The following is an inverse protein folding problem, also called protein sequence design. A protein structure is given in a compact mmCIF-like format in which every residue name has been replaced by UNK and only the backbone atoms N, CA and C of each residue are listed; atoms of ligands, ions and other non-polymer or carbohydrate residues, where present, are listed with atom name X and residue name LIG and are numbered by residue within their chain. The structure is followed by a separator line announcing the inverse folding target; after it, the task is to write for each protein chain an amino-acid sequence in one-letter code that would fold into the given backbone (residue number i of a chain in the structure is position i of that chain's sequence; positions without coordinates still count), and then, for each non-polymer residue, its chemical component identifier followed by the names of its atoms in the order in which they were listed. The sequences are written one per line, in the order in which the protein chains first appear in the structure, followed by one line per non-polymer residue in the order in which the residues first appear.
data_IF_351258004535
#
_entry.id   IF_351258004535
#
_cell.length_a   1.000
_cell.length_b   1.000
_cell.length_c   1.000
_cell.angle_alpha   90.00
_cell.angle_beta   90.00
_cell.angle_gamma   90.00
#
_symmetry.space_group_name_H-M   'P 1'
#
loop_
_entity.id
_entity.type
_entity.pdbx_description
1 polymer ?
#
# COMPACT_ATOMS: atom_id res chain seq x y z
N UNK A 1 -13.23 -26.25 -19.29
CA UNK A 1 -12.14 -27.15 -19.48
C UNK A 1 -11.75 -27.40 -17.79
N UNK A 2 -11.81 -28.70 -17.36
CA UNK A 2 -11.63 -28.79 -15.67
C UNK A 2 -9.94 -28.48 -15.39
N UNK A 3 -9.30 -27.90 -15.04
CA UNK A 3 -8.14 -27.52 -14.36
C UNK A 3 -8.49 -28.11 -12.81
N UNK A 4 -7.71 -29.55 -12.69
CA UNK A 4 -7.57 -30.51 -11.51
C UNK A 4 -7.05 -29.93 -9.96
N UNK A 5 -7.97 -29.69 -9.42
CA UNK A 5 -7.24 -29.89 -7.80
C UNK A 5 -6.18 -31.15 -7.73
N UNK A 6 -5.41 -30.92 -7.05
CA UNK A 6 -4.38 -31.96 -6.64
C UNK A 6 -3.42 -31.47 -5.55
N UNK A 7 -3.84 -31.42 -4.47
CA UNK A 7 -3.01 -31.41 -3.04
C UNK A 7 -2.07 -32.96 -2.88
N UNK A 8 -1.37 -32.45 -3.37
CA UNK A 8 -0.05 -33.63 -2.96
C UNK A 8 1.71 -33.04 -2.66
N UNK A 9 1.98 -33.25 -1.64
CA UNK A 9 3.60 -33.38 -1.36
C UNK A 9 3.75 -34.25 -2.08
N UNK A 10 4.90 -33.78 -3.17
CA UNK A 10 5.69 -34.62 -4.06
C UNK A 10 6.91 -33.82 -4.34
N UNK A 11 7.73 -34.19 -3.89
CA UNK A 11 9.13 -34.08 -4.28
C UNK A 11 9.39 -34.32 -5.57
N UNK A 12 8.90 -33.69 -6.55
CA UNK A 12 8.54 -33.87 -8.47
C UNK A 12 10.24 -33.18 -8.75
N UNK A 13 10.62 -33.20 -9.67
CA UNK A 13 11.34 -32.32 -10.54
C UNK A 13 10.45 -30.93 -10.92
N UNK A 14 10.97 -29.51 -10.37
CA UNK A 14 10.05 -28.78 -10.77
C UNK A 14 10.81 -28.70 -12.79
N UNK A 15 9.21 -28.82 -13.50
CA UNK A 15 9.33 -28.73 -14.81
C UNK A 15 9.99 -27.28 -15.20
N UNK A 16 11.09 -27.24 -15.60
CA UNK A 16 11.33 -25.95 -16.62
C UNK A 16 10.02 -24.87 -16.74
N UNK A 17 11.24 -23.75 -17.07
CA UNK A 17 9.69 -23.12 -17.03
C UNK A 17 9.80 -22.52 -19.30
N UNK A 18 8.88 -22.27 -19.53
CA UNK A 18 9.10 -22.53 -21.29
C UNK A 18 9.24 -21.35 -21.62
N UNK A 19 9.73 -21.08 -22.84
CA UNK A 19 10.05 -19.45 -23.43
C UNK A 19 8.28 -18.80 -23.35
N UNK A 20 7.19 -19.34 -23.20
CA UNK A 20 5.98 -18.54 -23.04
C UNK A 20 5.73 -17.91 -21.82
N UNK A 21 5.79 -18.57 -20.78
CA UNK A 21 5.50 -18.23 -19.67
C UNK A 21 6.56 -17.01 -19.05
N UNK A 22 7.84 -17.02 -19.39
CA UNK A 22 9.07 -16.43 -19.43
C UNK A 22 8.15 -15.23 -19.94
N UNK A 23 7.70 -14.85 -21.35
CA UNK A 23 8.14 -13.92 -22.27
C UNK A 23 6.61 -13.38 -21.25
N UNK A 24 5.39 -14.21 -20.72
CA UNK A 24 4.23 -13.62 -20.04
C UNK A 24 4.62 -12.56 -18.69
N UNK A 25 5.29 -13.92 -17.73
CA UNK A 25 6.10 -12.79 -16.51
C UNK A 25 6.75 -11.35 -16.73
N UNK A 26 7.18 -11.25 -17.75
CA UNK A 26 7.93 -10.14 -18.58
C UNK A 26 6.84 -9.48 -18.81
N UNK A 27 6.09 -9.31 -19.45
CA UNK A 27 4.87 -8.90 -19.88
C UNK A 27 4.10 -8.21 -19.00
N UNK A 28 3.90 -9.02 -17.20
CA UNK A 28 2.82 -8.46 -16.13
C UNK A 28 3.81 -7.06 -15.85
N UNK A 29 5.08 -6.62 -16.09
CA UNK A 29 5.36 -5.20 -16.09
C UNK A 29 4.74 -3.96 -16.09
N UNK A 30 3.82 -4.59 -17.22
CA UNK A 30 2.92 -3.20 -17.70
C UNK A 30 1.64 -3.67 -16.92
N UNK A 31 0.94 -2.41 -16.01
CA UNK A 31 -0.46 -2.56 -15.59
C UNK A 31 -1.60 -3.05 -16.28
N UNK A 32 -2.07 -2.69 -17.84
CA UNK A 32 -2.72 -3.50 -18.43
C UNK A 32 -2.75 -4.81 -18.66
N UNK A 33 -1.59 -5.45 -18.56
CA UNK A 33 -1.54 -7.08 -18.63
C UNK A 33 -2.13 -7.50 -16.93
N UNK A 34 -1.40 -7.06 -16.15
CA UNK A 34 -1.62 -7.49 -14.96
C UNK A 34 -3.16 -7.19 -14.70
N UNK A 35 -3.86 -6.07 -14.94
CA UNK A 35 -5.42 -5.82 -14.51
C UNK A 35 -6.21 -7.22 -15.75
N UNK A 36 -5.78 -7.16 -16.92
CA UNK A 36 -6.12 -8.23 -17.89
C UNK A 36 -6.20 -9.57 -17.27
N UNK A 37 -4.81 -10.18 -16.62
CA UNK A 37 -4.90 -11.19 -16.09
C UNK A 37 -5.36 -11.40 -14.50
N UNK A 38 -5.32 -10.36 -14.02
CA UNK A 38 -5.61 -10.28 -12.53
C UNK A 38 -4.95 -11.03 -11.50
N UNK A 39 -3.18 -10.43 -12.06
CA UNK A 39 -2.34 -10.82 -11.16
C UNK A 39 -1.38 -9.67 -10.90
N UNK A 40 -0.41 -10.00 -10.00
CA UNK A 40 0.81 -9.40 -10.17
C UNK A 40 2.34 -10.01 -9.65
N UNK A 41 3.28 -9.25 -9.84
CA UNK A 41 4.50 -9.79 -9.73
C UNK A 41 5.54 -9.54 -8.61
N UNK A 42 6.08 -10.48 -7.72
CA UNK A 42 6.66 -10.18 -6.93
C UNK A 42 8.47 -11.20 -6.52
N UNK A 43 8.99 -9.96 -6.11
CA UNK A 43 10.61 -10.63 -6.72
C UNK A 43 11.43 -10.74 -5.25
N UNK A 44 12.56 -11.61 -4.70
CA UNK A 44 13.26 -12.05 -3.77
C UNK A 44 12.61 -12.42 -2.84
N UNK A 45 12.88 -13.75 -2.05
CA UNK A 45 12.30 -14.86 -1.67
C UNK A 45 11.37 -14.33 -0.62
N UNK A 46 11.86 -13.84 0.12
CA UNK A 46 11.28 -13.23 1.50
C UNK A 46 10.01 -12.74 1.19
N UNK A 47 10.46 -11.84 0.14
CA UNK A 47 8.61 -11.33 -0.34
C UNK A 47 8.09 -11.61 -0.74
N UNK A 48 7.92 -12.72 -1.65
CA UNK A 48 7.33 -14.15 -2.56
C UNK A 48 6.74 -15.07 -1.27
N UNK A 49 7.37 -15.21 -0.22
CA UNK A 49 7.24 -15.84 1.22
C UNK A 49 6.23 -15.29 1.71
N UNK A 50 6.33 -14.36 2.09
CA UNK A 50 5.35 -13.12 2.88
C UNK A 50 4.16 -13.00 2.15
N UNK A 51 4.40 -13.15 0.86
CA UNK A 51 2.85 -12.83 0.38
C UNK A 51 2.54 -14.12 0.17
N UNK A 52 2.89 -14.99 0.06
CA UNK A 52 2.63 -16.51 -0.55
C UNK A 52 1.29 -17.49 0.87
N UNK A 53 1.22 -16.51 2.30
CA UNK A 53 0.61 -16.53 2.87
C UNK A 53 -0.83 -16.42 2.87
N UNK A 54 -1.10 -15.21 2.13
CA UNK A 54 -2.01 -14.06 1.83
C UNK A 54 -2.30 -14.16 0.35
N UNK A 55 -1.84 -14.39 -0.36
CA UNK A 55 -2.31 -14.44 -2.29
C UNK A 55 -2.13 -15.67 -2.99
N UNK A 56 -2.89 -16.30 -3.49
CA UNK A 56 -3.05 -16.94 -4.61
C UNK A 56 -1.49 -17.17 -5.31
N UNK A 57 -1.01 -18.40 -5.23
CA UNK A 57 0.42 -18.47 -6.48
C UNK A 57 -0.05 -19.19 -7.48
N UNK A 58 0.17 -18.66 -8.52
CA UNK A 58 0.36 -18.67 -9.51
C UNK A 58 1.05 -19.48 -10.13
N UNK A 59 2.67 -18.78 -10.43
CA UNK A 59 3.66 -19.32 -10.58
C UNK A 59 5.01 -18.87 -9.65
N UNK A 60 5.89 -19.50 -9.73
CA UNK A 60 7.08 -19.38 -8.99
C UNK A 60 7.99 -19.98 -10.11
N UNK A 61 8.92 -18.84 -10.12
CA UNK A 61 10.39 -19.15 -11.19
C UNK A 61 11.74 -18.70 -9.34
N UNK A 62 12.18 -19.67 -10.03
CA UNK A 62 13.59 -20.09 -9.19
C UNK A 62 14.67 -21.02 -9.90
N UNK A 63 15.94 -20.72 -9.23
CA UNK A 63 17.38 -21.55 -9.46
C UNK A 63 16.82 -23.61 -9.85
N UNK A 64 15.75 -24.06 -9.93
CA UNK A 64 15.12 -25.69 -9.84
C UNK A 64 13.99 -25.24 -11.40
N UNK A 65 13.69 -24.30 -11.53
CA UNK A 65 13.18 -24.06 -12.74
C UNK A 65 13.30 -23.14 -14.20
N UNK A 66 14.37 -22.17 -13.80
CA UNK A 66 14.52 -21.27 -14.77
C UNK A 66 16.41 -20.98 -14.52
N UNK A 67 16.76 -20.29 -15.42
CA UNK A 67 18.08 -20.00 -15.28
C UNK A 67 18.63 -18.70 -14.89
N UNK A 68 19.99 -18.32 -14.60
CA UNK A 68 20.05 -16.89 -14.47
C UNK A 68 19.45 -15.42 -15.28
N UNK A 69 19.77 -16.27 -16.04
CA UNK A 69 19.48 -15.35 -17.59
C UNK A 69 18.11 -15.07 -18.12
N UNK A 70 17.49 -16.47 -17.39
CA UNK A 70 15.80 -16.38 -17.79
C UNK A 70 15.66 -15.99 -16.56
N UNK A 71 15.86 -15.66 -15.09
CA UNK A 71 15.32 -14.54 -14.27
C UNK A 71 15.67 -13.45 -14.77
N UNK A 72 16.68 -12.92 -14.95
CA UNK A 72 17.12 -12.19 -15.45
C UNK A 72 15.84 -11.25 -16.92
N UNK A 73 15.89 -11.80 -17.49
CA UNK A 73 14.81 -11.50 -18.55
C UNK A 73 13.56 -11.26 -17.87
N UNK A 74 13.04 -11.55 -16.92
CA UNK A 74 11.57 -11.42 -16.27
C UNK A 74 11.48 -10.25 -15.32
N UNK A 75 12.80 -9.92 -14.47
CA UNK A 75 12.74 -9.36 -13.32
C UNK A 75 12.75 -7.70 -14.07
N UNK A 76 12.05 -7.09 -13.59
CA UNK A 76 11.90 -5.58 -13.34
C UNK A 76 12.99 -5.07 -12.33
N UNK A 77 13.96 -5.74 -11.62
CA UNK A 77 15.06 -4.93 -10.36
C UNK A 77 16.49 -4.84 -11.45
N UNK A 78 16.94 -3.69 -11.22
CA UNK A 78 18.64 -3.83 -11.56
C UNK A 78 19.81 -4.84 -11.05
N UNK A 79 18.72 -5.52 -10.50
CA UNK A 79 20.00 -6.66 -9.57
C UNK A 79 18.86 -7.56 -9.22
N UNK A 80 18.59 -8.56 -9.95
CA UNK A 80 17.39 -9.31 -9.44
C UNK A 80 17.88 -10.78 -8.61
N UNK A 81 16.94 -11.15 -7.85
CA UNK A 81 17.06 -11.24 -6.79
C UNK A 81 16.79 -13.11 -6.96
N UNK A 82 16.99 -13.28 -7.65
CA UNK A 82 16.79 -14.82 -8.16
C UNK A 82 15.44 -15.94 -7.61
N UNK A 83 14.62 -15.27 -7.54
CA UNK A 83 13.24 -15.80 -7.02
C UNK A 83 11.83 -14.66 -7.47
N UNK A 84 11.03 -15.23 -8.45
CA UNK A 84 9.71 -14.23 -8.57
C UNK A 84 8.60 -15.12 -8.58
N UNK A 85 7.85 -14.44 -7.91
CA UNK A 85 6.22 -15.29 -8.26
C UNK A 85 5.33 -14.16 -8.31
N UNK A 86 4.56 -14.77 -9.07
CA UNK A 86 3.11 -14.04 -10.10
C UNK A 86 2.51 -15.04 -8.99
N UNK A 87 1.39 -13.65 -8.17
CA UNK A 87 0.06 -14.10 -7.15
C UNK A 87 -1.08 -13.38 -8.30
N UNK A 88 -1.97 -13.85 -7.54
CA UNK A 88 -3.41 -13.33 -8.15
C UNK A 88 -3.71 -12.18 -7.54
N UNK A 89 -4.21 -11.05 -7.50
CA UNK A 89 -4.81 -10.04 -7.28
C UNK A 89 -6.05 -10.35 -6.08
N UNK A 90 -6.07 -9.26 -5.28
CA UNK A 90 -7.52 -9.16 -4.23
C UNK A 90 -8.44 -8.86 -5.27
N UNK A 91 -9.44 -9.06 -4.79
CA UNK A 91 -11.04 -8.33 -4.85
C UNK A 91 -11.15 -8.24 -3.43
N UNK A 92 -10.73 -6.76 -3.40
CA UNK A 92 -11.15 -6.21 -2.39
C UNK A 92 -12.75 -5.22 -2.30
N UNK A 93 -13.39 -5.42 -1.50
CA UNK A 93 -14.89 -4.83 -0.81
C UNK A 93 -14.97 -3.73 0.36
N UNK A 94 -15.01 -2.62 0.11
CA UNK A 94 -14.96 -1.75 0.67
C UNK A 94 -16.03 -1.66 1.56
N UNK A 95 -17.27 -2.11 1.62
CA UNK A 95 -18.16 -2.32 2.44
C UNK A 95 -17.69 -3.69 3.66
N UNK A 96 -16.62 -4.18 3.35
CA UNK A 96 -15.89 -5.16 4.67
C UNK A 96 -14.48 -4.35 5.29
N UNK A 97 -14.76 -2.68 5.64
CA UNK A 97 -14.09 -2.27 6.54
C UNK A 97 -14.84 -2.02 7.66
N UNK A 98 -14.19 -2.73 8.94
CA UNK A 98 -14.87 -2.51 10.36
C UNK A 98 -13.42 -2.07 11.13
N UNK A 99 -12.72 -1.46 10.53
CA UNK A 99 -11.37 -0.84 11.31
C UNK A 99 -11.94 0.70 12.10
N UNK A 100 -11.38 1.04 12.94
CA UNK A 100 -11.42 1.75 13.88
C UNK A 100 -10.51 3.31 12.81
N UNK A 101 -9.60 3.12 12.69
CA UNK A 101 -8.54 4.10 12.55
C UNK A 101 -8.15 3.54 10.79
N UNK A 102 -8.60 4.41 9.76
CA UNK A 102 -8.19 3.97 8.33
C UNK A 102 -7.25 4.78 7.84
N UNK A 103 -6.32 4.73 7.09
CA UNK A 103 -5.70 5.96 5.94
C UNK A 103 -6.66 6.11 4.68
N UNK A 104 -6.49 7.71 4.28
CA UNK A 104 -7.06 7.60 3.17
C UNK A 104 -5.35 8.52 1.69
N UNK A 105 -5.65 7.98 0.70
CA UNK A 105 -4.68 8.55 -0.04
C UNK A 105 -5.24 9.13 -1.00
N UNK A 106 -5.24 11.15 -1.38
CA UNK A 106 -5.94 12.07 -1.96
C UNK A 106 -4.80 11.46 -3.15
N UNK A 107 -4.30 11.20 -4.18
CA UNK A 107 -3.63 11.09 -5.17
C UNK A 107 -2.26 11.08 -5.20
N UNK A 108 -1.91 9.90 -4.34
CA UNK A 108 -0.39 9.68 -4.35
C UNK A 108 0.47 8.89 -5.07
N UNK A 109 0.99 9.84 -6.39
CA UNK A 109 1.56 8.87 -7.23
C UNK A 109 2.27 8.58 -7.26
N UNK A 110 3.34 8.58 -6.18
CA UNK A 110 4.79 8.07 -6.51
C UNK A 110 5.20 6.56 -6.13
N UNK A 111 5.69 5.69 -6.93
CA UNK A 111 5.44 4.18 -6.68
C UNK A 111 6.35 3.97 -4.85
N UNK A 112 7.10 5.05 -4.75
CA UNK A 112 8.25 4.60 -3.53
C UNK A 112 6.93 5.17 -2.38
N UNK A 113 6.47 6.31 -1.96
CA UNK A 113 5.99 7.03 -1.41
C UNK A 113 4.85 5.96 -1.07
N UNK A 114 4.01 5.41 -2.16
CA UNK A 114 2.88 4.35 -1.65
C UNK A 114 3.41 3.14 -1.21
N UNK A 115 4.69 2.91 -1.45
CA UNK A 115 5.14 1.39 -1.10
C UNK A 115 5.59 1.39 0.03
N UNK A 116 6.11 3.13 0.63
CA UNK A 116 6.83 3.36 2.21
C UNK A 116 5.14 3.45 2.95
N UNK A 117 3.95 4.09 2.56
CA UNK A 117 2.83 4.01 3.43
C UNK A 117 2.36 3.43 3.73
N UNK A 118 2.28 1.86 2.68
CA UNK A 118 1.57 0.57 3.02
C UNK A 118 2.16 0.07 4.38
N UNK A 119 3.76 0.40 4.01
CA UNK A 119 4.50 -0.68 5.16
C UNK A 119 4.64 0.00 6.23
N UNK A 120 4.31 1.20 6.14
CA UNK A 120 4.02 2.15 7.55
C UNK A 120 2.41 1.68 8.53
N UNK A 121 1.51 1.30 7.52
CA UNK A 121 0.69 1.31 7.81
C UNK A 121 0.56 -0.05 8.30
N UNK A 122 1.13 -1.13 8.04
CA UNK A 122 1.64 -1.90 8.77
C UNK A 122 2.25 -2.63 9.83
N UNK A 123 3.35 -1.16 9.96
CA UNK A 123 4.09 -1.23 11.01
C UNK A 123 3.34 -0.70 12.53
N UNK A 124 1.85 0.00 12.04
CA UNK A 124 0.95 0.29 13.26
C UNK A 124 0.07 0.40 13.25
N UNK A 125 -0.29 -1.00 12.42
CA UNK A 125 -1.59 -2.10 12.42
C UNK A 125 -2.96 -1.04 11.86
N UNK A 126 -2.31 -0.41 11.21
CA UNK A 126 -3.77 -0.21 9.92
C UNK A 126 -3.73 -1.02 8.79
N UNK A 127 -4.74 -1.35 8.69
CA UNK A 127 -4.67 -2.59 7.80
C UNK A 127 -5.59 -2.39 6.39
N UNK A 128 -6.20 -0.90 6.85
CA UNK A 128 -6.98 -0.57 5.45
C UNK A 128 -6.53 0.74 4.99
N UNK A 129 -6.15 0.86 3.59
CA UNK A 129 -5.82 1.81 3.32
C UNK A 129 -7.09 2.51 1.78
N UNK A 130 -7.97 3.20 1.52
CA UNK A 130 -8.95 3.59 0.82
C UNK A 130 -7.95 4.65 -0.39
N UNK A 131 -7.79 4.43 -1.46
CA UNK A 131 -7.34 5.08 -2.62
C UNK A 131 -8.05 5.75 -3.17
N UNK A 132 -7.60 7.48 -3.88
CA UNK A 132 -8.42 7.85 -5.22
C UNK A 132 -7.96 7.56 -6.20
N UNK A 133 -8.68 7.32 -7.20
CA UNK A 133 -8.30 6.73 -8.51
C UNK A 133 -6.80 7.17 -8.89
N UNK A 134 -6.33 7.99 -8.84
CA UNK A 134 -5.30 8.98 -9.74
C UNK A 134 -3.98 8.52 -8.30
N UNK A 135 -4.44 7.65 -7.42
CA UNK A 135 -3.15 6.84 -6.47
C UNK A 135 -2.45 5.78 -7.44
N UNK A 136 -1.14 5.84 -6.97
CA UNK A 136 -0.28 4.86 -7.41
C UNK A 136 -1.12 3.28 -7.78
N UNK A 137 -0.44 2.71 -8.22
CA UNK A 137 -1.20 1.31 -8.17
C UNK A 137 -0.49 0.08 -7.78
N UNK A 138 -1.09 -0.01 -6.29
CA UNK A 138 0.06 -1.56 -5.33
C UNK A 138 0.53 -2.41 -5.97
N UNK A 139 -0.25 -3.33 -7.06
CA UNK A 139 0.55 -3.82 -7.52
C UNK A 139 1.35 -3.51 -8.71
N UNK A 140 1.72 -2.41 -8.95
CA UNK A 140 3.27 -2.10 -9.10
C UNK A 140 4.16 -2.79 -9.26
N UNK A 141 5.33 -3.33 -9.81
CA UNK A 141 6.52 -3.96 -9.18
C UNK A 141 7.25 -2.88 -8.25
N UNK A 142 7.09 -1.66 -8.60
CA UNK A 142 8.17 -0.99 -7.56
C UNK A 142 7.28 -0.78 -5.89
N UNK A 143 6.58 -0.87 -6.79
CA UNK A 143 5.41 -0.67 -4.96
C UNK A 143 6.06 -1.89 -4.15
N UNK A 144 5.49 -2.94 -4.89
CA UNK A 144 5.60 -4.46 -4.17
C UNK A 144 6.25 -4.71 -3.43
N UNK A 145 8.21 -4.38 -4.02
CA UNK A 145 9.02 -4.07 -4.23
C UNK A 145 9.12 -3.33 -2.51
N UNK A 146 8.88 -1.91 -2.36
CA UNK A 146 8.87 -1.11 -1.35
C UNK A 146 8.44 -1.62 -0.15
N UNK A 147 7.24 -2.50 -0.30
CA UNK A 147 6.21 -2.67 0.96
C UNK A 147 6.56 -3.84 1.80
N UNK A 148 8.20 -4.89 1.12
CA UNK A 148 9.01 -5.07 1.81
C UNK A 148 7.78 -6.46 2.55
N UNK A 149 7.13 -7.25 1.82
CA UNK A 149 5.83 -7.81 2.14
C UNK A 149 4.42 -7.63 3.10
N UNK A 150 4.77 -6.05 3.50
CA UNK A 150 3.59 -5.34 4.39
C UNK A 150 1.90 -6.04 3.31
N UNK A 151 1.83 -5.74 2.06
CA UNK A 151 0.80 -5.88 1.25
C UNK A 151 -0.10 -7.20 1.31
N UNK A 152 0.52 -8.05 1.61
CA UNK A 152 -0.01 -9.41 2.46
C UNK A 152 -0.81 -9.28 3.80
N UNK A 153 -0.66 -8.00 4.74
CA UNK A 153 -1.76 -7.84 5.59
C UNK A 153 -2.63 -6.14 5.58
N UNK A 154 -2.06 -5.49 4.83
CA UNK A 154 -2.66 -3.77 4.68
C UNK A 154 -3.66 -4.16 3.18
N UNK A 155 -4.82 -3.58 3.16
CA UNK A 155 -5.93 -4.11 2.12
C UNK A 155 -5.63 -2.54 1.23
N UNK A 156 -5.91 -2.55 -0.23
CA UNK A 156 -5.93 -1.25 -0.86
C UNK A 156 -7.56 -0.97 -1.65
N UNK A 157 -8.14 -0.28 -1.21
CA UNK A 157 -9.50 -0.40 -2.01
C UNK A 157 -9.24 1.03 -2.77
N UNK A 158 -9.09 0.85 -4.06
CA UNK A 158 -9.27 2.23 -4.54
C UNK A 158 -10.77 2.46 -5.56
N UNK A 159 -10.87 4.06 -5.36
CA UNK A 159 -12.45 4.35 -5.48
C UNK A 159 -12.21 5.88 -6.74
N UNK A 160 -13.92 5.62 -7.08
CA UNK A 160 -13.64 6.58 -8.23
C UNK A 160 -13.79 8.30 -7.58
N UNK A 161 -14.38 8.14 -6.59
CA UNK A 161 -14.58 9.81 -5.99
C UNK A 161 -14.34 9.39 -4.76
N UNK A 162 -12.91 9.79 -3.76
CA UNK A 162 -12.68 9.66 -2.30
C UNK A 162 -13.59 10.71 -1.58
N UNK A 163 -13.74 11.66 -2.14
CA UNK A 163 -14.71 12.64 -1.18
C UNK A 163 -16.10 12.03 -0.69
N UNK A 164 -16.69 11.01 -1.49
CA UNK A 164 -18.04 10.92 -1.38
C UNK A 164 -18.14 9.42 -0.41
N UNK A 165 -16.53 9.29 -0.64
CA UNK A 165 -16.40 7.57 0.41
C UNK A 165 -16.58 8.62 2.01
N UNK A 166 -15.40 9.33 1.91
CA UNK A 166 -15.14 10.68 2.99
C UNK A 166 -16.30 10.95 3.66
N UNK A 167 -17.43 11.29 2.89
CA UNK A 167 -18.76 12.09 3.53
C UNK A 167 -19.46 10.59 4.04
N UNK A 168 -19.44 9.79 3.60
CA UNK A 168 -20.32 8.48 3.77
C UNK A 168 -19.40 8.16 5.31
N UNK A 169 -18.34 8.13 5.54
CA UNK A 169 -17.97 7.50 6.78
C UNK A 169 -18.28 9.32 7.94
N UNK A 170 -18.07 10.14 7.57
CA UNK A 170 -17.92 11.28 8.64
C UNK A 170 -19.27 11.13 8.84
N UNK A 171 -20.54 11.31 8.23
CA UNK A 171 -22.11 10.40 8.35
C UNK A 171 -22.28 9.59 9.48
N UNK A 172 -21.19 8.37 9.50
CA UNK A 172 -21.05 7.10 10.13
C UNK A 172 -20.17 7.79 11.73
N UNK A 173 -20.20 9.04 11.87
CA UNK A 173 -19.25 9.71 13.25
C UNK A 173 -17.92 9.16 12.95
N UNK A 174 -17.34 8.77 11.65
CA UNK A 174 -15.72 9.11 11.83
C UNK A 174 -15.43 10.53 11.32
N UNK A 175 -14.31 10.77 12.33
CA UNK A 175 -13.73 12.05 12.29
C UNK A 175 -12.96 12.07 10.97
N UNK A 176 -12.61 13.23 10.38
CA UNK A 176 -11.60 13.04 8.97
C UNK A 176 -10.92 14.29 9.42
N UNK A 177 -9.47 13.75 9.62
CA UNK A 177 -7.98 14.37 9.35
C UNK A 177 -7.19 14.61 8.72
N UNK A 178 -6.96 15.57 8.00
CA UNK A 178 -6.32 15.84 6.75
C UNK A 178 -5.24 16.59 7.44
N UNK A 179 -3.74 16.33 6.53
CA UNK A 179 -3.15 17.05 7.01
C UNK A 179 -3.08 18.30 5.63
N UNK A 180 -2.77 19.56 6.74
CA UNK A 180 -3.08 20.58 6.07
C UNK A 180 -1.70 21.33 6.21
N UNK A 181 -0.94 22.62 5.76
CA UNK A 181 0.14 23.29 6.12
C UNK A 181 -0.96 24.35 7.35
N UNK A 182 -1.97 25.09 7.23
CA UNK A 182 -3.00 25.88 7.89
C UNK A 182 -3.49 25.40 9.03
N UNK A 183 -3.41 24.04 9.53
CA UNK A 183 -3.96 22.75 10.12
C UNK A 183 -3.81 23.31 11.28
N UNK A 184 -4.38 22.71 12.67
CA UNK A 184 -3.79 22.47 13.79
C UNK A 184 -2.36 22.03 14.44
N UNK A 185 -1.71 22.43 14.98
CA UNK A 185 -0.44 21.84 15.41
C UNK A 185 -0.84 20.36 15.88
N UNK A 186 -0.12 19.25 15.12
CA UNK A 186 -1.27 18.04 16.18
C UNK A 186 -0.42 17.70 17.43
N UNK A 187 0.82 18.09 17.77
CA UNK A 187 1.41 17.53 19.26
C UNK A 187 0.43 18.80 20.52
N UNK A 188 -0.46 19.24 20.06
CA UNK A 188 -1.95 19.86 20.97
C UNK A 188 -2.14 18.66 21.59
N UNK A 189 -2.51 18.48 22.54
CA UNK A 189 -2.97 17.46 22.99
C UNK A 189 -4.62 17.21 22.78
N UNK A 190 -5.16 18.18 22.20
CA UNK A 190 -6.75 18.73 21.95
C UNK A 190 -7.02 18.41 20.13
N UNK A 191 -5.66 18.22 19.85
CA UNK A 191 -6.01 17.85 18.11
C UNK A 191 -5.83 16.76 17.42
N UNK A 192 -5.55 15.62 18.69
CA UNK A 192 -5.78 13.85 17.98
C UNK A 192 -6.98 13.33 19.61
N UNK A 193 -7.55 13.17 19.37
CA UNK A 193 -8.78 12.32 20.57
C UNK A 193 -8.01 11.11 21.24
N UNK A 194 -8.61 11.20 22.53
CA UNK A 194 -8.31 9.72 23.26
C UNK A 194 -8.96 8.67 22.45
N UNK A 195 -10.22 8.34 21.76
CA UNK A 195 -10.48 7.94 21.16
C UNK A 195 -9.94 7.66 19.56
N UNK A 196 -9.59 6.80 18.91
CA UNK A 196 -8.69 7.05 17.84
C UNK A 196 -8.92 6.76 16.53
N UNK A 197 -10.35 6.43 16.58
CA UNK A 197 -11.58 6.33 15.61
C UNK A 197 -11.28 7.48 14.27
N UNK A 198 -11.06 7.32 12.98
CA UNK A 198 -11.57 7.91 12.04
C UNK A 198 -10.24 7.50 11.03
N UNK A 199 -10.55 8.43 10.11
CA UNK A 199 -9.88 8.79 8.66
C UNK A 199 -8.72 9.76 8.84
N UNK A 200 -7.57 9.45 8.15
CA UNK A 200 -6.19 10.16 8.32
C UNK A 200 -6.24 10.04 6.57
N UNK A 201 -6.23 11.25 5.50
CA UNK A 201 -6.18 11.72 4.61
C UNK A 201 -4.80 12.64 4.85
N UNK A 202 -4.00 11.87 3.90
CA UNK A 202 -2.79 12.30 3.33
C UNK A 202 -3.08 12.76 1.75
N UNK A 203 -2.26 13.95 1.34
CA UNK A 203 -2.41 14.56 -0.15
C UNK A 203 -1.40 14.19 -0.80
N UNK A 204 -1.72 14.41 -2.57
CA UNK A 204 -0.72 14.52 -3.40
C UNK A 204 0.83 15.14 -2.57
N UNK A 205 1.77 14.30 -3.42
CA UNK A 205 3.11 15.61 -3.04
C UNK A 205 3.50 16.96 -3.40
N UNK A 206 2.66 16.94 -4.45
CA UNK A 206 2.95 18.34 -4.88
C UNK A 206 1.86 19.08 -5.12
N UNK A 207 0.37 18.93 -4.89
CA UNK A 207 -0.68 19.67 -4.61
C UNK A 207 -1.42 19.20 -3.77
N UNK A 208 -1.31 18.83 -2.84
CA UNK A 208 -2.01 18.13 -1.06
C UNK A 208 -3.24 17.41 -1.66
N UNK A 209 -4.47 18.20 -0.86
CA UNK A 209 -5.21 17.52 -1.00
C UNK A 209 -6.25 17.89 -2.36
N UNK A 210 -6.75 17.55 -2.75
CA UNK A 210 -8.16 18.15 -3.67
C UNK A 210 -9.28 18.83 -3.42
N UNK A 211 -9.50 19.75 -3.90
CA UNK A 211 -10.68 20.67 -3.32
C UNK A 211 -12.04 20.05 -2.51
N UNK A 212 -12.31 18.96 -3.29
CA UNK A 212 -13.46 17.75 -3.08
C UNK A 212 -12.99 17.17 -1.62
N UNK A 213 -11.96 16.71 -1.79
CA UNK A 213 -11.76 15.63 -0.35
C UNK A 213 -11.41 17.14 0.64
N UNK A 214 -10.73 18.02 0.67
CA UNK A 214 -10.87 18.81 1.38
C UNK A 214 -11.71 19.60 2.50
N UNK A 215 -12.82 19.81 1.22
CA UNK A 215 -14.17 20.25 2.39
C UNK A 215 -14.98 18.75 3.49
N UNK A 216 -14.33 17.53 3.12
CA UNK A 216 -14.74 16.91 4.12
C UNK A 216 -13.68 16.40 5.20
N UNK A 217 -12.70 17.20 5.13
CA UNK A 217 -11.55 17.23 6.39
C UNK A 217 -12.66 18.10 7.79
N UNK A 218 -13.12 17.48 8.69
CA UNK A 218 -13.55 17.99 9.81
C UNK A 218 -12.13 18.39 10.86
N UNK A 219 -10.93 17.81 10.69
CA UNK A 219 -9.26 17.99 11.92
C UNK A 219 -8.71 18.17 11.00
N UNK A 220 -8.68 19.24 10.26
CA UNK A 220 -7.01 19.69 9.69
C UNK A 220 -5.73 19.39 10.76
N UNK A 221 -4.64 18.88 10.34
CA UNK A 221 -3.94 18.91 11.38
C UNK A 221 -2.23 18.86 10.64
N UNK A 222 -1.43 19.73 10.90
CA UNK A 222 0.04 20.16 10.90
C UNK A 222 1.07 19.56 11.88
N UNK A 223 1.82 19.26 10.88
CA UNK A 223 2.99 18.81 11.25
C UNK A 223 3.69 19.91 11.71
N UNK A 224 4.69 20.52 12.50
CA UNK A 224 4.87 21.84 12.18
C UNK A 224 6.54 21.59 12.46
N UNK A 225 6.83 23.21 11.79
CA UNK A 225 8.35 23.32 11.31
C UNK A 225 9.17 23.61 12.49
N UNK A 226 10.26 23.61 12.44
CA UNK A 226 11.34 23.87 14.06
C UNK A 226 12.75 24.56 12.67
N UNK A 227 12.80 25.46 13.39
CA UNK A 227 12.50 26.48 14.53
C UNK A 227 11.20 27.16 13.99
N UNK A 228 9.87 27.04 14.50
CA UNK A 228 8.69 27.92 14.34
C UNK A 228 9.12 29.43 13.13
N UNK A 229 8.41 29.77 12.40
CA UNK A 229 8.43 31.29 11.68
C UNK A 229 10.30 31.03 10.72
N UNK A 230 11.09 30.36 11.08
CA UNK A 230 12.06 30.33 10.31
C UNK A 230 11.92 29.51 8.53
N UNK A 231 12.36 30.19 7.15
CA UNK A 231 12.34 29.41 6.39
C UNK A 231 12.47 28.11 6.26
N UNK A 232 11.73 26.83 5.52
CA UNK A 232 12.35 25.48 5.82
C UNK A 232 11.85 24.98 4.26
N UNK A 233 12.35 23.68 4.24
CA UNK A 233 11.55 23.22 2.47
C UNK A 233 9.77 23.05 2.66
N UNK A 234 8.44 23.73 1.40
CA UNK A 234 7.56 23.88 1.85
C UNK A 234 7.05 22.59 2.32
N UNK A 235 7.22 21.54 2.06
CA UNK A 235 6.09 20.23 2.46
C UNK A 235 7.46 19.24 3.16
N UNK A 236 6.52 18.28 3.63
CA UNK A 236 7.59 16.68 4.12
C UNK A 236 7.06 15.76 2.88
N UNK A 237 8.11 14.74 2.90
CA UNK A 237 7.71 13.88 1.69
C UNK A 237 6.58 12.86 2.14
N UNK A 238 5.44 12.90 1.80
CA UNK A 238 4.33 12.04 1.90
C UNK A 238 4.53 11.26 3.11
N UNK A 239 5.42 10.10 2.57
CA UNK A 239 5.70 8.58 3.22
C UNK A 239 6.63 8.94 4.60
N UNK A 240 6.73 10.11 4.80
CA UNK A 240 7.39 10.80 6.13
C UNK A 240 6.40 11.40 6.65
N UNK A 241 5.50 12.14 6.20
CA UNK A 241 4.44 12.87 6.80
C UNK A 241 3.37 11.96 7.74
N UNK A 242 3.27 10.79 6.59
CA UNK A 242 2.04 9.71 7.62
C UNK A 242 2.99 8.84 8.90
N UNK A 243 3.95 8.65 8.48
CA UNK A 243 4.76 8.15 9.34
C UNK A 243 4.68 8.63 10.84
N UNK A 244 5.39 9.84 10.82
CA UNK A 244 4.90 11.22 11.91
C UNK A 244 3.89 11.07 12.41
N UNK A 245 2.68 10.93 11.09
CA UNK A 245 0.99 11.21 12.17
C UNK A 245 0.78 10.15 12.75
N UNK A 246 1.11 9.09 11.88
CA UNK A 246 0.35 7.32 12.41
C UNK A 246 1.25 6.99 13.87
N UNK A 247 2.42 7.24 14.25
CA UNK A 247 3.48 7.71 15.56
C UNK A 247 2.38 8.43 16.49
N UNK A 248 2.19 9.45 15.94
CA UNK A 248 1.02 10.25 16.78
C UNK A 248 0.21 9.70 17.77
N UNK A 249 -0.55 8.92 16.58
CA UNK A 249 -2.02 8.53 16.68
C UNK A 249 -1.81 7.31 17.62
N UNK A 250 -0.76 6.87 17.69
CA UNK A 250 -0.40 5.81 18.38
C UNK A 250 0.67 5.42 19.61
N UNK A 251 1.18 6.82 19.83
CA UNK A 251 1.92 7.23 21.24
C UNK A 251 1.19 6.88 22.41
N UNK A 252 -0.09 6.71 22.92
CA UNK A 252 -0.65 6.16 23.84
C UNK A 252 -1.17 4.98 24.05
N UNK A 253 -0.93 4.20 23.10
CA UNK A 253 -1.21 2.76 22.55
C UNK A 253 -0.90 2.19 23.52
N UNK A 254 0.68 2.32 23.49
CA UNK A 254 2.13 1.37 23.62
C UNK A 254 2.06 1.94 25.23
N UNK A 255 2.02 2.93 25.34
CA UNK A 255 2.25 2.92 27.18
C UNK A 255 1.34 2.20 28.24
N UNK A 256 0.49 1.69 28.20
CA UNK A 256 -0.74 0.55 28.52
C UNK A 256 -0.28 -0.55 28.33
N UNK A 257 0.47 -1.01 27.73
CA UNK A 257 0.90 -2.56 27.49
C UNK A 257 2.24 -3.18 27.77
N UNK A 258 3.23 -2.31 28.50
CA UNK A 258 4.31 -2.64 29.24
C UNK A 258 3.75 -2.41 30.29
#
# INVERSE_FOLDING_TARGET
MQICKKSSTFAGEMEHLSKAQIKWVRSLQQKKNRDAEGVFVAEGAKCVNDLGGSFELVLQANADNASVNEIEQMSSLRTPQGVIGVFKQRKEDLHSINEELIVALDGVQDPGNLGTIIRTCDWFGIHHIVCSRETADCYNPKVVQATMGALSRVHLYYVEDLSVILNQYKSKGYPIYGTLLEGTNMYNKASIPTKKKGIIVMGNEGKGLTAEVRKEVSHPLLIPSYPAGVATSESLNVGIATAIVLAEFRRNDTINTL
#
